data_IF_329127711584
#
_entry.id   IF_329127711584
#
_cell.length_a   1.000
_cell.length_b   1.000
_cell.length_c   1.000
_cell.angle_alpha   90.00
_cell.angle_beta   90.00
_cell.angle_gamma   90.00
#
_symmetry.space_group_name_H-M   'P 1'
#
loop_
_entity.id
_entity.type
_entity.pdbx_description
1 polymer ?
#
# COMPACT_ATOMS: atom_id res chain seq x y z
N UNK A 1 12.24 -6.54 23.46
CA UNK A 1 13.61 -6.21 23.32
C UNK A 1 13.21 -5.62 21.35
N UNK A 2 14.01 -4.68 21.07
CA UNK A 2 14.11 -4.24 20.09
C UNK A 2 15.54 -4.42 19.37
N UNK A 3 15.49 -4.34 17.88
CA UNK A 3 17.06 -4.48 17.11
C UNK A 3 17.20 -3.33 16.90
N UNK A 4 18.30 -3.06 16.21
CA UNK A 4 19.25 -1.86 15.45
C UNK A 4 18.31 -0.94 15.55
N UNK A 5 18.31 0.19 15.20
CA UNK A 5 17.31 1.62 14.60
C UNK A 5 16.97 0.94 13.09
N UNK A 6 17.28 0.79 11.97
CA UNK A 6 17.06 0.05 10.85
C UNK A 6 16.07 -0.27 10.97
N UNK A 7 16.60 -1.53 11.64
CA UNK A 7 15.43 -2.54 11.35
C UNK A 7 14.19 -1.98 11.76
N UNK A 8 13.74 -1.54 13.34
CA UNK A 8 12.47 -0.80 13.63
C UNK A 8 11.73 0.51 12.53
N UNK A 9 12.95 1.27 11.90
CA UNK A 9 12.49 1.76 10.81
C UNK A 9 12.15 1.44 9.39
N UNK A 10 12.16 0.04 9.55
CA UNK A 10 11.60 -0.50 8.04
C UNK A 10 10.42 -1.45 8.50
N UNK A 11 10.01 -1.95 9.95
CA UNK A 11 9.31 -2.86 10.19
C UNK A 11 7.58 -2.09 10.09
N UNK A 12 6.72 -3.03 9.28
CA UNK A 12 5.54 -2.31 9.25
C UNK A 12 4.66 -1.93 10.71
N UNK A 13 3.99 -0.83 10.81
CA UNK A 13 3.19 -0.37 11.62
C UNK A 13 1.78 -1.53 11.97
N UNK A 14 1.33 -1.42 13.20
CA UNK A 14 0.66 -1.92 13.74
C UNK A 14 -0.65 -1.71 13.03
N UNK A 15 -0.81 -0.78 12.25
CA UNK A 15 -2.58 -0.45 11.15
C UNK A 15 -1.95 -0.80 10.15
N UNK A 16 -0.79 -0.85 9.75
CA UNK A 16 -0.31 -1.93 7.99
C UNK A 16 -0.35 -3.13 8.84
N UNK A 17 0.01 -4.11 9.92
CA UNK A 17 -0.04 -5.28 10.33
C UNK A 17 -1.46 -5.91 10.19
N UNK A 18 -2.32 -5.18 10.62
CA UNK A 18 -3.45 -5.19 10.99
C UNK A 18 -4.57 -5.45 9.74
N UNK A 19 -3.97 -4.84 8.67
CA UNK A 19 -4.77 -4.91 7.48
C UNK A 19 -4.76 -6.06 6.42
N UNK A 20 -3.05 -6.36 6.90
CA UNK A 20 -2.67 -7.82 5.84
C UNK A 20 -3.36 -8.74 7.00
N UNK A 21 -3.56 -8.52 8.23
CA UNK A 21 -4.23 -9.81 8.84
C UNK A 21 -5.96 -9.85 8.37
N UNK A 22 -6.37 -8.78 8.45
CA UNK A 22 -7.78 -8.44 7.80
C UNK A 22 -7.66 -9.32 6.16
N UNK A 23 -6.88 -9.17 5.34
CA UNK A 23 -7.01 -9.80 4.07
C UNK A 23 -7.00 -11.37 3.80
N UNK A 24 -6.03 -11.58 4.93
CA UNK A 24 -6.40 -13.26 5.59
C UNK A 24 -7.82 -13.36 5.79
N UNK A 25 -7.90 -12.82 7.05
CA UNK A 25 -9.40 -13.23 7.94
C UNK A 25 -10.73 -12.96 6.97
N UNK A 26 -10.62 -12.48 5.55
CA UNK A 26 -11.80 -11.89 4.43
C UNK A 26 -11.75 -13.15 3.31
N UNK A 27 -10.74 -14.13 3.25
CA UNK A 27 -10.98 -15.31 2.29
C UNK A 27 -11.44 -16.05 3.09
N UNK A 28 -12.51 -16.48 3.98
CA UNK A 28 -13.74 -16.77 4.30
C UNK A 28 -13.05 -17.85 5.02
N UNK A 29 -12.41 -18.57 4.93
CA UNK A 29 -11.57 -20.17 5.11
C UNK A 29 -10.75 -19.72 6.57
N UNK A 30 -10.49 -20.42 7.08
CA UNK A 30 -9.56 -20.40 8.46
C UNK A 30 -8.90 -21.43 8.08
N UNK A 31 -7.42 -20.30 7.76
CA UNK A 31 -6.22 -20.81 7.82
C UNK A 31 -5.60 -21.82 8.88
N UNK A 32 -4.79 -22.34 8.13
CA UNK A 32 -4.16 -23.67 9.63
C UNK A 32 -2.69 -23.14 9.97
N UNK A 33 -1.63 -23.07 8.66
CA UNK A 33 -0.61 -22.72 8.90
C UNK A 33 -0.13 -21.34 8.23
N UNK A 34 0.72 -20.58 9.06
CA UNK A 34 1.35 -19.16 8.58
C UNK A 34 2.32 -19.75 8.20
N UNK A 35 3.05 -19.36 7.39
CA UNK A 35 4.49 -19.07 6.97
C UNK A 35 5.16 -18.11 6.35
N UNK A 36 5.71 -17.24 7.49
CA UNK A 36 6.62 -15.73 7.11
C UNK A 36 8.00 -16.44 6.87
N UNK A 37 8.53 -16.47 5.86
CA UNK A 37 9.65 -16.59 4.73
C UNK A 37 10.60 -15.44 5.29
N UNK A 38 10.52 -14.37 5.73
CA UNK A 38 10.96 -12.59 5.85
C UNK A 38 10.86 -12.41 7.23
N UNK A 39 10.87 -13.02 8.27
CA UNK A 39 10.68 -12.61 9.73
C UNK A 39 10.56 -11.34 9.90
N UNK A 40 12.09 -11.09 9.71
CA UNK A 40 12.28 -9.37 10.10
C UNK A 40 12.50 -9.08 11.69
N UNK A 41 11.71 -8.52 11.87
CA UNK A 41 10.97 -8.01 13.73
C UNK A 41 10.31 -8.79 14.43
N UNK A 42 9.35 -9.50 13.05
CA UNK A 42 8.25 -10.29 13.60
C UNK A 42 6.93 -9.57 13.65
N UNK A 43 6.59 -8.29 13.38
CA UNK A 43 5.74 -7.48 13.78
C UNK A 43 4.52 -8.06 12.81
N UNK A 44 4.97 -8.73 11.45
CA UNK A 44 3.95 -8.93 10.11
C UNK A 44 3.71 -10.71 10.88
N UNK A 45 4.49 -10.92 11.39
CA UNK A 45 4.02 -12.20 11.98
C UNK A 45 3.15 -12.52 12.99
N UNK A 46 3.35 -11.67 13.76
CA UNK A 46 2.52 -11.10 14.76
C UNK A 46 1.40 -11.67 15.18
N UNK A 47 0.49 -10.47 13.92
CA UNK A 47 -0.64 -9.79 13.36
C UNK A 47 -1.23 -11.05 13.01
N UNK A 48 -0.50 -11.41 12.27
CA UNK A 48 -1.06 -12.59 10.51
C UNK A 48 -1.63 -13.83 11.95
N UNK A 49 -0.14 -14.14 12.78
CA UNK A 49 -0.36 -15.82 13.41
C UNK A 49 -2.34 -15.28 14.11
N UNK A 50 -2.59 -14.44 13.98
CA UNK A 50 -3.82 -14.13 14.91
C UNK A 50 -4.81 -14.82 14.29
N UNK A 51 -4.50 -15.37 12.74
CA UNK A 51 -5.47 -15.71 11.65
C UNK A 51 -5.26 -17.07 11.95
N UNK A 52 -4.35 -17.75 12.17
CA UNK A 52 -3.98 -19.24 11.70
C UNK A 52 -3.82 -19.96 13.28
N UNK A 53 -3.63 -21.45 13.12
CA UNK A 53 -3.69 -22.16 14.20
C UNK A 53 -2.06 -22.32 14.70
N UNK A 54 -1.16 -22.61 13.83
CA UNK A 54 0.08 -22.47 13.77
C UNK A 54 0.76 -21.69 12.63
N UNK A 55 2.20 -20.93 12.96
CA UNK A 55 2.74 -20.30 12.63
C UNK A 55 4.75 -20.42 12.44
N UNK A 56 4.91 -20.36 11.64
CA UNK A 56 5.97 -20.33 11.09
C UNK A 56 6.61 -19.21 10.93
N UNK A 57 7.89 -18.02 11.87
CA UNK A 57 8.83 -17.21 11.36
C UNK A 57 10.24 -17.85 11.09
N UNK A 58 10.39 -17.59 9.52
CA UNK A 58 11.65 -17.67 9.06
C UNK A 58 12.84 -16.58 8.98
N UNK A 59 13.80 -16.38 9.28
CA UNK A 59 14.53 -15.57 9.31
C UNK A 59 16.16 -15.76 9.41
N UNK A 60 17.29 -15.52 8.18
CA UNK A 60 18.67 -15.72 8.37
C UNK A 60 19.32 -15.08 9.03
N UNK A 61 18.78 -13.96 10.36
CA UNK A 61 19.77 -13.09 10.81
C UNK A 61 19.66 -13.51 11.83
N UNK A 62 20.29 -14.41 12.76
CA UNK A 62 20.24 -14.94 14.42
C UNK A 62 20.14 -14.04 15.37
N UNK A 63 20.68 -12.39 14.87
CA UNK A 63 19.98 -11.65 16.24
C UNK A 63 18.77 -11.41 15.84
N UNK A 64 17.78 -10.94 14.84
CA UNK A 64 16.86 -10.97 14.22
C UNK A 64 15.65 -12.04 15.28
N UNK A 65 16.10 -12.97 14.83
CA UNK A 65 15.62 -14.42 15.24
C UNK A 65 15.25 -14.70 16.82
N UNK A 66 16.54 -14.42 17.61
CA UNK A 66 16.49 -14.01 19.31
C UNK A 66 15.69 -13.75 19.40
N UNK A 67 15.78 -11.76 19.27
CA UNK A 67 14.73 -11.26 19.68
C UNK A 67 14.01 -11.18 18.96
N UNK A 68 12.97 -11.96 18.09
CA UNK A 68 11.61 -12.59 18.03
C UNK A 68 11.12 -13.93 18.65
N UNK A 69 12.28 -14.39 19.08
CA UNK A 69 11.59 -15.69 20.13
C UNK A 69 11.34 -15.04 21.30
N UNK A 70 12.15 -14.27 21.86
CA UNK A 70 11.97 -13.23 23.03
C UNK A 70 10.75 -12.84 23.18
N UNK A 71 10.42 -11.70 22.13
CA UNK A 71 9.39 -11.36 21.69
C UNK A 71 8.29 -12.01 21.91
N UNK A 72 7.57 -12.88 20.96
CA UNK A 72 6.95 -14.24 20.90
C UNK A 72 6.78 -14.89 22.53
N UNK A 73 7.85 -15.34 22.90
CA UNK A 73 7.62 -15.83 24.47
C UNK A 73 6.99 -14.88 25.74
N UNK A 74 7.29 -13.43 25.22
CA UNK A 74 6.55 -12.85 26.18
C UNK A 74 4.77 -12.62 25.92
N UNK A 75 4.60 -12.72 24.93
CA UNK A 75 3.17 -12.11 24.06
C UNK A 75 2.67 -13.28 24.21
N UNK A 76 2.88 -14.56 24.53
CA UNK A 76 2.38 -15.91 24.74
C UNK A 76 2.07 -16.40 23.20
N UNK A 77 2.89 -16.06 22.22
CA UNK A 77 2.50 -16.40 20.82
C UNK A 77 3.34 -17.66 20.41
N UNK A 78 2.36 -18.67 20.06
CA UNK A 78 3.04 -19.92 19.91
C UNK A 78 3.46 -20.16 18.12
N UNK A 79 4.72 -19.08 18.37
CA UNK A 79 5.44 -19.32 17.23
C UNK A 79 6.37 -19.78 16.77
N UNK A 80 6.66 -21.00 15.90
CA UNK A 80 8.14 -21.28 15.22
C UNK A 80 9.08 -20.36 14.88
N UNK A 81 10.29 -20.65 15.57
CA UNK A 81 11.18 -19.94 14.90
C UNK A 81 12.08 -20.23 14.32
N UNK A 82 12.53 -20.17 12.89
CA UNK A 82 13.54 -20.79 12.18
C UNK A 82 14.60 -19.99 11.49
N UNK A 83 15.66 -20.41 12.32
CA UNK A 83 16.90 -19.72 11.44
C UNK A 83 17.68 -20.35 10.60
N UNK A 84 17.03 -19.43 9.40
CA UNK A 84 17.54 -20.05 8.12
C UNK A 84 17.27 -19.54 6.93
N UNK A 85 17.32 -19.65 5.70
CA UNK A 85 16.50 -18.78 4.66
C UNK A 85 15.37 -18.91 4.42
N UNK A 86 14.89 -18.44 3.55
CA UNK A 86 13.65 -18.67 2.23
C UNK A 86 13.76 -20.14 1.86
N UNK A 87 14.80 -19.66 1.19
CA UNK A 87 15.32 -21.07 0.12
C UNK A 87 15.51 -21.93 0.45
N UNK A 88 16.24 -22.55 1.34
CA UNK A 88 16.98 -23.51 2.91
C UNK A 88 15.31 -23.77 3.24
N UNK A 89 14.69 -22.81 3.90
CA UNK A 89 13.45 -23.90 4.81
C UNK A 89 12.17 -24.19 3.71
N UNK A 90 11.92 -23.68 2.19
CA UNK A 90 11.14 -24.20 1.33
C UNK A 90 11.65 -25.81 0.79
N UNK A 91 13.41 -25.81 0.95
CA UNK A 91 13.81 -26.94 0.64
C UNK A 91 13.55 -28.20 1.48
N UNK A 92 13.80 -28.01 2.49
CA UNK A 92 13.26 -28.99 3.83
C UNK A 92 11.44 -29.01 4.28
N UNK A 93 10.90 -27.86 4.02
CA UNK A 93 9.87 -27.61 4.24
C UNK A 93 9.01 -29.37 3.77
N UNK A 94 8.23 -30.07 4.87
CA UNK A 94 8.12 -31.64 4.17
C UNK A 94 6.46 -30.95 3.26
N UNK A 95 6.91 -31.64 1.86
CA UNK A 95 5.40 -31.48 1.08
C UNK A 95 4.32 -32.49 1.82
N UNK A 96 4.85 -33.86 2.52
CA UNK A 96 3.60 -34.51 3.20
C UNK A 96 3.39 -33.78 4.06
N UNK A 97 3.51 -32.98 5.49
CA UNK A 97 1.96 -32.40 5.87
C UNK A 97 1.08 -32.15 5.64
N UNK A 98 1.44 -32.04 3.94
CA UNK A 98 -0.28 -32.13 2.99
C UNK A 98 -0.70 -32.79 2.95
N UNK A 99 -0.64 -33.75 2.82
CA UNK A 99 -0.74 -35.42 2.52
C UNK A 99 -0.56 -36.57 3.58
N UNK A 100 -0.65 -36.18 4.52
CA UNK A 100 -0.93 -37.47 5.84
C UNK A 100 -2.48 -37.52 6.42
N UNK A 101 -3.13 -36.44 5.70
CA UNK A 101 -4.28 -36.28 6.58
C UNK A 101 -5.20 -36.12 5.55
N UNK A 102 -6.90 -37.23 5.95
CA UNK A 102 -7.51 -36.66 4.47
C UNK A 102 -8.10 -35.34 4.41
N UNK A 103 -7.88 -34.05 5.10
CA UNK A 103 -7.91 -33.22 5.45
C UNK A 103 -6.94 -32.12 4.77
N UNK A 104 -6.86 -31.16 3.30
CA UNK A 104 -6.05 -30.92 3.21
C UNK A 104 -5.99 -29.26 4.51
N UNK A 105 -4.23 -29.09 4.53
CA UNK A 105 -4.69 -28.01 5.76
C UNK A 105 -4.48 -26.57 4.98
N UNK A 106 -5.28 -25.73 5.04
CA UNK A 106 -4.80 -24.15 4.51
C UNK A 106 -3.86 -23.44 4.74
N UNK A 107 -2.68 -23.19 4.19
CA UNK A 107 -1.71 -23.09 4.26
C UNK A 107 -1.53 -20.99 3.72
N UNK A 108 -1.07 -20.23 4.34
CA UNK A 108 -0.70 -19.01 4.06
C UNK A 108 0.32 -18.41 4.39
N UNK A 109 1.21 -18.02 3.10
CA UNK A 109 2.36 -17.79 3.04
C UNK A 109 2.89 -16.29 2.77
N UNK A 110 3.50 -15.86 3.59
CA UNK A 110 3.92 -14.02 3.70
C UNK A 110 5.35 -14.25 3.17
N UNK A 111 5.71 -13.02 2.64
CA UNK A 111 6.77 -12.13 2.45
C UNK A 111 6.83 -11.03 2.46
N UNK A 112 7.89 -10.32 2.93
CA UNK A 112 8.61 -8.84 2.31
C UNK A 112 10.33 -8.79 2.42
N UNK A 113 10.49 -9.43 0.94
CA UNK A 113 11.57 -9.31 0.36
C UNK A 113 12.36 -7.89 0.63
N UNK A 114 13.33 -7.89 1.02
CA UNK A 114 14.14 -6.95 1.08
C UNK A 114 15.05 -6.59 -0.74
N UNK A 115 15.07 -5.09 -0.47
CA UNK A 115 15.79 -5.19 -2.08
C UNK A 115 17.15 -5.28 -1.74
N UNK A 116 17.80 -6.10 -2.86
CA UNK A 116 19.39 -6.17 -3.34
C UNK A 116 20.22 -4.44 -3.63
N UNK A 117 20.47 -3.64 -3.05
CA UNK A 117 21.35 -2.14 -3.35
C UNK A 117 22.82 -2.77 -3.85
N UNK A 118 22.30 -3.98 -4.94
CA UNK A 118 23.56 -4.29 -5.80
C UNK A 118 24.31 -3.01 -6.78
N UNK A 119 22.72 -1.97 -7.66
CA UNK A 119 23.42 -1.17 -8.21
C UNK A 119 22.74 0.22 -8.06
N UNK A 120 22.65 1.05 -7.59
CA UNK A 120 21.64 2.21 -6.93
C UNK A 120 20.80 2.79 -8.45
N UNK A 121 20.10 1.80 -8.62
CA UNK A 121 18.88 1.90 -9.42
C UNK A 121 18.25 2.99 -9.03
N UNK A 122 17.45 3.83 -9.57
CA UNK A 122 16.11 4.75 -9.16
C UNK A 122 14.72 3.95 -9.59
N UNK A 123 14.74 2.79 -10.06
CA UNK A 123 13.47 1.86 -10.25
C UNK A 123 13.54 0.37 -9.37
N UNK A 124 12.61 0.65 -8.81
CA UNK A 124 12.28 -0.59 -8.25
C UNK A 124 11.61 -1.74 -8.72
N UNK A 125 12.35 -3.31 -9.01
CA UNK A 125 11.68 -4.36 -9.82
C UNK A 125 12.08 -5.56 -8.78
N UNK A 126 11.01 -6.79 -9.15
CA UNK A 126 11.04 -7.79 -8.35
C UNK A 126 11.92 -8.44 -8.28
N UNK A 127 12.65 -8.77 -9.52
CA UNK A 127 14.17 -9.67 -9.78
C UNK A 127 14.68 -9.30 -8.90
N UNK A 128 15.16 -8.19 -8.70
CA UNK A 128 16.06 -7.65 -7.76
C UNK A 128 15.90 -7.91 -6.19
N UNK A 129 14.66 -8.10 -5.74
CA UNK A 129 14.40 -8.75 -4.33
C UNK A 129 14.77 -10.01 -3.74
N UNK A 130 15.35 -9.82 -2.37
CA UNK A 130 15.76 -11.05 -1.48
C UNK A 130 14.87 -11.46 -0.57
N UNK A 131 14.34 -12.57 -0.35
CA UNK A 131 14.31 -13.84 -1.43
C UNK A 131 14.66 -13.78 -3.18
N UNK A 132 14.52 -14.13 -4.42
CA UNK A 132 14.04 -14.00 -5.09
C UNK A 132 12.76 -14.08 -5.92
N UNK A 133 12.01 -13.54 -5.77
CA UNK A 133 10.06 -14.08 -5.95
C UNK A 133 10.61 -14.48 -6.92
N UNK A 134 10.50 -14.34 -7.86
CA UNK A 134 10.36 -15.12 -9.52
C UNK A 134 10.82 -16.90 -9.34
N UNK A 135 12.12 -16.81 -9.15
CA UNK A 135 12.89 -17.98 -8.34
C UNK A 135 11.81 -18.82 -7.64
N UNK A 136 11.68 -18.58 -6.66
CA UNK A 136 10.87 -19.35 -5.42
C UNK A 136 9.66 -19.24 -5.78
N UNK A 137 8.51 -18.69 -6.37
CA UNK A 137 7.22 -18.84 -6.86
C UNK A 137 6.59 -20.10 -6.71
N UNK A 138 7.65 -21.05 -7.50
CA UNK A 138 6.85 -22.38 -8.34
C UNK A 138 6.97 -23.02 -6.77
N UNK A 139 7.91 -22.86 -6.27
CA UNK A 139 7.88 -23.44 -4.72
C UNK A 139 7.06 -23.05 -3.93
N UNK A 140 6.45 -21.96 -3.87
CA UNK A 140 5.30 -21.37 -2.80
C UNK A 140 4.17 -22.01 -3.01
N UNK A 141 3.85 -22.03 -4.72
CA UNK A 141 2.52 -22.42 -5.18
C UNK A 141 2.32 -23.58 -4.67
N UNK A 142 3.55 -24.57 -4.72
CA UNK A 142 3.48 -25.83 -4.26
C UNK A 142 2.98 -26.16 -2.74
N UNK A 143 3.21 -25.33 -2.45
CA UNK A 143 3.12 -25.50 -0.61
C UNK A 143 1.62 -24.36 -0.61
N UNK A 144 0.77 -23.50 -1.12
CA UNK A 144 0.11 -22.83 -0.86
C UNK A 144 -0.59 -22.52 -2.16
N UNK A 145 -1.96 -22.08 -1.73
CA UNK A 145 -3.20 -21.33 -2.82
C UNK A 145 -2.92 -19.83 -2.27
N UNK A 146 -2.43 -19.60 -0.87
CA UNK A 146 -2.19 -17.90 -0.27
C UNK A 146 -1.28 -17.57 0.03
N UNK A 147 -0.69 -16.75 -1.46
CA UNK A 147 0.56 -16.11 -1.09
C UNK A 147 0.07 -14.55 -0.82
N UNK A 148 0.96 -13.89 -0.10
CA UNK A 148 0.64 -12.30 0.20
C UNK A 148 2.50 -12.06 0.17
N UNK A 149 2.70 -11.09 -0.59
CA UNK A 149 4.19 -10.24 -0.99
C UNK A 149 4.27 -8.94 -0.86
N UNK A 150 4.53 -8.51 0.22
CA UNK A 150 4.52 -6.90 0.47
C UNK A 150 5.83 -6.41 -0.04
N UNK A 151 5.25 -5.01 -0.87
CA UNK A 151 6.16 -4.63 -1.42
C UNK A 151 6.38 -2.82 -0.73
N UNK A 152 7.73 -2.06 -1.39
CA UNK A 152 7.92 -0.79 -1.70
C UNK A 152 6.85 0.15 -2.13
N UNK A 153 5.96 0.89 -1.31
CA UNK A 153 5.82 1.99 -2.48
C UNK A 153 6.26 2.53 -3.46
N UNK A 154 7.39 2.13 -3.55
CA UNK A 154 8.58 2.38 -4.90
C UNK A 154 8.18 1.83 -6.17
N UNK A 155 7.69 0.35 -6.14
CA UNK A 155 7.27 -0.34 -6.93
C UNK A 155 6.25 -0.29 -7.99
N UNK A 156 6.79 -0.32 -9.14
CA UNK A 156 6.15 0.00 -10.53
C UNK A 156 4.97 -1.46 -10.35
N UNK A 157 3.91 -1.55 -10.47
CA UNK A 157 2.62 -2.13 -10.06
C UNK A 157 2.34 -2.79 -11.48
N UNK A 158 2.50 -2.15 -12.86
CA UNK A 158 2.35 -2.55 -13.47
C UNK A 158 3.69 -3.53 -14.03
N UNK A 159 4.33 -3.55 -13.85
CA UNK A 159 5.80 -4.30 -14.31
C UNK A 159 5.78 -5.45 -13.31
N UNK A 160 5.93 -5.39 -12.31
CA UNK A 160 5.46 -6.31 -11.54
C UNK A 160 4.56 -7.04 -11.60
N UNK A 161 2.95 -7.05 -12.32
CA UNK A 161 2.12 -7.75 -12.45
C UNK A 161 2.86 -8.54 -14.08
N UNK A 162 3.01 -7.82 -15.02
CA UNK A 162 4.17 -8.45 -15.93
C UNK A 162 4.75 -9.73 -15.93
N UNK A 163 5.54 -9.24 -14.77
CA UNK A 163 6.95 -10.25 -14.25
C UNK A 163 6.03 -11.81 -13.00
N UNK A 164 5.12 -10.97 -12.65
CA UNK A 164 4.59 -12.46 -11.94
C UNK A 164 3.59 -13.00 -12.37
N UNK A 165 2.35 -12.12 -13.42
CA UNK A 165 1.39 -13.01 -13.91
C UNK A 165 0.04 -12.37 -13.63
N UNK A 166 -1.17 -12.75 -14.02
CA UNK A 166 -2.69 -11.92 -13.81
C UNK A 166 -3.52 -12.21 -12.49
N UNK A 167 -2.53 -13.27 -11.80
CA UNK A 167 -3.33 -14.08 -11.40
C UNK A 167 -3.26 -13.44 -9.62
N UNK A 168 -3.14 -12.52 -9.33
CA UNK A 168 -3.04 -11.20 -8.47
C UNK A 168 -3.85 -9.97 -7.88
N UNK A 169 -4.43 -9.56 -6.80
CA UNK A 169 -4.86 -9.00 -6.00
C UNK A 169 -4.39 -8.30 -5.59
N UNK A 170 -4.31 -6.55 -5.84
CA UNK A 170 -2.77 -5.52 -5.63
C UNK A 170 -4.03 -4.38 -4.42
N UNK A 171 -3.00 -4.87 -3.19
CA UNK A 171 -3.95 -3.75 -2.56
C UNK A 171 -2.73 -2.46 -2.15
N UNK A 172 -3.23 -1.59 -2.44
CA UNK A 172 -2.27 -0.41 -2.55
C UNK A 172 -2.44 0.39 -0.64
N UNK A 173 -2.00 0.36 -0.04
CA UNK A 173 -2.16 0.93 1.65
C UNK A 173 -1.30 1.83 1.77
N UNK A 174 -2.56 2.96 1.86
CA UNK A 174 -2.04 4.21 2.81
C UNK A 174 -2.14 4.74 3.99
N UNK A 175 -1.77 5.22 4.87
CA UNK A 175 -2.05 5.51 6.75
C UNK A 175 -1.88 6.97 6.33
N UNK A 176 -3.19 7.40 6.67
CA UNK A 176 -3.04 9.31 6.68
C UNK A 176 -2.15 9.55 5.34
N UNK A 177 -2.92 8.85 4.39
CA UNK A 177 -2.71 10.08 3.27
C UNK A 177 -1.44 9.74 2.92
N UNK A 178 -0.56 8.75 2.94
CA UNK A 178 0.65 8.58 3.04
C UNK A 178 1.05 6.91 2.33
N UNK A 179 1.60 6.69 1.31
CA UNK A 179 1.39 5.08 0.72
C UNK A 179 2.40 4.38 1.48
N UNK A 180 2.10 3.24 1.93
CA UNK A 180 3.13 2.41 3.34
C UNK A 180 3.66 1.44 2.40
N UNK A 181 2.88 0.95 1.84
CA UNK A 181 3.25 -0.79 1.31
C UNK A 181 1.87 -0.98 0.04
N UNK A 182 2.85 -1.79 -0.91
CA UNK A 182 1.65 -2.72 -1.83
C UNK A 182 1.70 -4.22 -1.66
N UNK A 183 0.88 -4.68 -1.68
CA UNK A 183 0.70 -5.90 -1.60
C UNK A 183 0.05 -6.93 -2.82
N UNK A 184 0.54 -7.77 -2.87
CA UNK A 184 0.28 -8.57 -3.91
C UNK A 184 0.10 -9.91 -3.07
N UNK A 185 -1.65 -10.07 -3.12
CA UNK A 185 -2.30 -11.69 -2.92
C UNK A 185 -2.71 -12.38 -3.74
N UNK A 186 -2.51 -13.90 -3.94
CA UNK A 186 -2.83 -14.36 -4.91
C UNK A 186 -4.86 -14.15 -4.88
N UNK A 187 -5.37 -14.02 -6.28
CA UNK A 187 -6.48 -13.53 -6.42
C UNK A 187 -7.18 -13.38 -7.67
N UNK A 188 -8.09 -12.57 -7.82
CA UNK A 188 -8.74 -12.41 -9.53
C UNK A 188 -8.69 -11.11 -10.03
N UNK A 189 -7.30 -10.58 -10.21
CA UNK A 189 -6.95 -9.14 -10.70
C UNK A 189 -7.52 -8.19 -10.18
N UNK A 190 -7.92 -7.82 -8.78
CA UNK A 190 -8.58 -6.60 -8.63
C UNK A 190 -7.68 -5.50 -7.91
N UNK A 191 -7.50 -4.32 -8.29
CA UNK A 191 -6.68 -3.46 -7.28
C UNK A 191 -7.88 -2.73 -6.25
N UNK A 192 -7.32 -2.96 -4.87
CA UNK A 192 -7.62 -2.36 -3.85
C UNK A 192 -7.11 -1.04 -3.23
N UNK A 193 -7.24 0.13 -3.76
CA UNK A 193 -6.77 1.45 -2.95
C UNK A 193 -7.02 1.85 -1.62
N UNK A 194 -6.72 1.59 -0.68
CA UNK A 194 -6.71 1.73 0.68
C UNK A 194 -6.27 2.39 1.48
N UNK A 195 -6.95 3.73 2.18
CA UNK A 195 -6.47 4.60 3.02
C UNK A 195 -6.67 4.47 4.50
N UNK A 196 -5.54 4.12 5.63
CA UNK A 196 -6.10 3.69 6.43
C UNK A 196 -6.29 5.13 7.55
N UNK A 197 -7.37 5.32 7.96
CA UNK A 197 -7.46 6.88 8.99
C UNK A 197 -7.48 6.09 10.46
N UNK A 198 -7.63 7.34 11.05
CA UNK A 198 -7.92 6.85 12.62
C UNK A 198 -9.01 6.34 13.15
N UNK A 199 -10.07 6.52 12.24
CA UNK A 199 -11.29 6.02 12.25
C UNK A 199 -11.55 5.68 10.91
N UNK A 200 -12.06 4.30 10.78
CA UNK A 200 -12.43 3.18 9.68
C UNK A 200 -10.95 3.45 8.41
N UNK A 201 -11.56 3.31 7.12
CA UNK A 201 -10.69 3.43 6.29
C UNK A 201 -11.54 3.87 5.00
N UNK A 202 -10.99 4.84 3.62
CA UNK A 202 -11.63 4.46 2.97
C UNK A 202 -10.87 3.67 1.36
N UNK A 203 -11.50 3.28 0.91
CA UNK A 203 -11.68 2.20 0.13
C UNK A 203 -12.09 2.34 -1.22
N UNK A 204 -11.28 2.29 -2.49
CA UNK A 204 -12.11 2.25 -4.25
C UNK A 204 -11.12 1.07 -4.25
N UNK A 205 -12.12 -0.30 -4.86
CA UNK A 205 -11.70 -1.32 -5.48
C UNK A 205 -12.14 -0.99 -6.87
N UNK A 206 -11.32 -1.77 -7.91
CA UNK A 206 -11.45 -1.63 -9.57
C UNK A 206 -10.98 -2.87 -9.95
N UNK A 207 -10.90 -2.90 -11.10
CA UNK A 207 -9.96 -3.67 -12.27
C UNK A 207 -9.19 -2.93 -13.11
N UNK A 208 -8.18 -3.39 -13.59
CA UNK A 208 -7.80 -2.60 -14.86
C UNK A 208 -8.46 -2.51 -16.31
N UNK A 209 -9.14 -3.60 -15.99
CA UNK A 209 -10.18 -3.16 -17.45
C UNK A 209 -11.20 -2.39 -17.27
N UNK A 210 -12.15 -1.81 -15.70
CA UNK A 210 -12.65 -1.00 -15.12
C UNK A 210 -11.91 0.19 -15.87
N UNK A 211 -11.31 0.38 -15.44
CA UNK A 211 -10.70 1.82 -15.34
C UNK A 211 -9.77 2.02 -17.05
N UNK A 212 -9.52 0.80 -17.63
CA UNK A 212 -9.35 1.70 -19.18
C UNK A 212 -10.58 1.91 -19.86
N UNK A 213 -11.46 1.08 -19.51
CA UNK A 213 -12.81 1.28 -20.44
C UNK A 213 -14.02 2.64 -19.91
N UNK A 214 -13.59 3.05 -18.32
CA UNK A 214 -13.74 4.16 -18.00
C UNK A 214 -13.72 5.66 -18.75
N UNK A 215 -14.88 6.11 -18.53
CA UNK A 215 -15.42 7.66 -19.41
C UNK A 215 -14.74 8.42 -18.54
N UNK A 216 -13.67 9.37 -18.60
CA UNK A 216 -13.07 10.47 -18.16
C UNK A 216 -13.45 11.94 -18.78
N UNK A 217 -14.73 12.28 -17.97
CA UNK A 217 -14.90 14.14 -19.07
C UNK A 217 -14.10 15.13 -17.90
N UNK A 218 -13.57 15.87 -19.09
CA UNK A 218 -12.76 16.71 -18.98
C UNK A 218 -13.47 18.24 -18.37
N UNK A 219 -12.76 18.90 -17.53
CA UNK A 219 -13.66 20.49 -17.36
C UNK A 219 -13.11 21.49 -18.41
N UNK A 220 -14.00 22.40 -18.47
CA UNK A 220 -13.74 23.48 -19.28
C UNK A 220 -13.59 24.85 -18.37
N UNK A 221 -13.83 24.76 -17.29
CA UNK A 221 -14.03 25.73 -15.90
C UNK A 221 -13.60 24.97 -14.75
N UNK A 222 -13.31 25.31 -13.58
CA UNK A 222 -13.28 25.19 -12.07
C UNK A 222 -14.59 25.62 -11.68
N UNK A 223 -15.29 24.31 -11.19
CA UNK A 223 -17.01 24.47 -10.62
C UNK A 223 -16.54 25.18 -8.71
N UNK A 224 -17.53 24.54 -8.34
CA UNK A 224 -17.79 25.07 -6.93
C UNK A 224 -16.54 23.97 -5.94
N UNK A 225 -16.51 22.63 -6.07
CA UNK A 225 -15.89 21.90 -5.70
C UNK A 225 -14.52 21.51 -6.56
N UNK A 226 -13.55 21.60 -5.61
CA UNK A 226 -12.81 20.34 -6.20
C UNK A 226 -12.03 19.63 -5.56
N UNK A 227 -11.79 18.69 -5.70
CA UNK A 227 -11.41 17.03 -5.51
C UNK A 227 -9.86 16.20 -6.07
N UNK A 228 -9.33 15.84 -5.03
CA UNK A 228 -8.10 15.35 -4.57
C UNK A 228 -8.01 13.89 -4.23
N UNK A 229 -8.34 12.67 -5.47
CA UNK A 229 -8.49 11.14 -4.54
C UNK A 229 -6.91 11.12 -3.39
N UNK A 230 -7.44 10.25 -2.45
CA UNK A 230 -6.24 9.70 -1.69
C UNK A 230 -4.94 9.31 -2.33
N UNK A 231 -3.50 9.31 -1.37
CA UNK A 231 -2.70 8.32 -2.07
C UNK A 231 -2.77 7.61 -2.81
N UNK A 232 -3.50 6.80 -2.34
CA UNK A 232 -3.58 5.11 -2.22
C UNK A 232 -4.34 4.70 -3.61
N UNK A 233 -5.07 5.67 -3.89
CA UNK A 233 -5.96 5.74 -5.33
C UNK A 233 -5.28 6.00 -6.60
N UNK A 234 -4.48 7.55 -6.20
CA UNK A 234 -3.57 7.92 -7.15
C UNK A 234 -2.36 7.07 -7.68
N UNK A 235 -1.85 6.67 -6.62
CA UNK A 235 -0.52 5.14 -6.87
C UNK A 235 -1.10 4.10 -7.08
N UNK A 236 -2.81 3.33 -7.14
CA UNK A 236 -3.46 2.40 -7.75
C UNK A 236 -3.66 2.67 -9.22
N UNK A 237 -3.59 3.64 -9.84
CA UNK A 237 -3.46 4.68 -11.52
C UNK A 237 -5.39 4.41 -11.86
N UNK A 238 -6.25 4.53 -10.44
CA UNK A 238 -7.97 5.16 -10.49
C UNK A 238 -7.82 6.33 -11.35
N UNK A 239 -7.43 6.98 -12.19
CA UNK A 239 -8.18 8.05 -12.59
C UNK A 239 -9.17 8.34 -13.44
N UNK A 240 -9.72 7.58 -14.65
CA UNK A 240 -11.11 7.66 -15.06
C UNK A 240 -11.77 7.31 -14.70
N UNK A 241 -11.73 6.03 -13.69
CA UNK A 241 -12.62 5.47 -12.80
C UNK A 241 -13.69 6.28 -11.49
N UNK A 242 -12.69 7.36 -10.77
CA UNK A 242 -13.03 7.89 -10.10
C UNK A 242 -13.64 9.53 -10.83
N UNK A 243 -13.24 9.98 -12.49
CA UNK A 243 -14.47 10.78 -13.00
C UNK A 243 -15.47 10.24 -13.18
N UNK A 244 -15.45 8.93 -13.55
CA UNK A 244 -16.99 8.36 -13.68
C UNK A 244 -17.81 7.89 -12.65
N UNK A 245 -17.01 6.95 -11.52
CA UNK A 245 -17.80 6.52 -10.37
C UNK A 245 -18.50 8.13 -9.64
N UNK A 246 -17.73 9.21 -9.44
CA UNK A 246 -18.24 10.02 -8.56
C UNK A 246 -18.38 11.14 -9.65
N UNK A 247 -18.76 10.60 -11.00
CA UNK A 247 -19.44 11.97 -11.71
C UNK A 247 -18.90 13.48 -12.21
N UNK A 248 -17.55 13.19 -11.81
CA UNK A 248 -16.76 14.39 -11.64
C UNK A 248 -15.83 15.17 -13.27
N UNK A 249 -15.81 16.16 -13.67
CA UNK A 249 -14.49 16.39 -14.12
C UNK A 249 -13.50 16.75 -14.27
N UNK A 250 -12.69 16.23 -14.88
CA UNK A 250 -10.61 16.47 -14.58
C UNK A 250 -10.34 17.66 -14.74
N UNK A 251 -9.44 18.30 -14.18
CA UNK A 251 -9.31 19.69 -14.33
C UNK A 251 -8.15 19.50 -15.79
N UNK A 252 -7.31 18.57 -15.73
CA UNK A 252 -6.30 18.52 -16.59
C UNK A 252 -5.97 17.32 -17.00
N UNK A 253 -5.35 16.28 -18.32
CA UNK A 253 -4.87 15.40 -18.24
C UNK A 253 -3.82 14.96 -17.62
N UNK A 254 -3.20 15.88 -17.16
CA UNK A 254 -1.56 15.41 -16.31
C UNK A 254 -2.30 15.50 -14.87
N UNK A 255 -3.00 16.22 -14.33
CA UNK A 255 -3.27 16.64 -12.98
C UNK A 255 -4.57 15.78 -12.14
N UNK A 256 -4.27 14.95 -11.25
CA UNK A 256 -5.46 14.41 -10.89
C UNK A 256 -5.90 14.84 -9.49
N UNK A 257 -6.76 16.18 -10.39
CA UNK A 257 -7.33 17.19 -9.64
C UNK A 257 -9.02 16.94 -10.05
N UNK A 258 -10.12 16.88 -9.88
CA UNK A 258 -11.63 16.96 -10.38
C UNK A 258 -12.29 18.31 -9.94
N UNK A 259 -12.94 18.33 -10.35
CA UNK A 259 -14.25 19.49 -10.08
C UNK A 259 -15.56 18.89 -10.56
N UNK A 260 -16.61 19.77 -9.52
CA UNK A 260 -18.02 19.50 -9.73
C UNK A 260 -18.92 20.84 -8.92
N UNK A 261 -20.22 21.22 -9.35
CA UNK A 261 -20.46 22.27 -8.24
C UNK A 261 -21.23 21.52 -7.25
N UNK A 262 -21.65 19.96 -7.27
CA UNK A 262 -22.10 18.94 -5.68
C UNK A 262 -21.05 19.28 -4.92
N UNK A 263 -21.23 18.72 -3.84
CA UNK A 263 -20.21 18.30 -2.91
C UNK A 263 -20.68 16.79 -2.63
N UNK A 264 -19.80 16.02 -2.80
CA UNK A 264 -19.93 14.74 -2.54
C UNK A 264 -19.06 14.53 -1.32
N UNK A 265 -19.92 13.96 0.13
CA UNK A 265 -19.40 13.97 1.22
C UNK A 265 -18.36 13.07 1.37
N UNK A 266 -19.14 11.50 0.69
CA UNK A 266 -18.25 10.28 0.99
C UNK A 266 -17.03 10.06 0.06
N UNK A 267 -16.54 11.40 -1.01
CA UNK A 267 -15.36 11.26 -1.56
C UNK A 267 -14.22 10.39 -1.13
N UNK A 268 -13.78 9.54 -1.28
CA UNK A 268 -12.21 9.23 -0.65
C UNK A 268 -10.83 9.88 -1.34
N UNK A 269 -10.99 11.06 -0.39
CA UNK A 269 -9.41 12.12 -0.43
C UNK A 269 -10.27 13.29 -0.12
N UNK A 270 -9.58 14.35 -0.55
CA UNK A 270 -9.89 16.05 -0.13
C UNK A 270 -10.67 16.40 -1.31
N UNK A 271 -11.73 17.12 -0.50
CA UNK A 271 -12.50 17.99 -1.06
C UNK A 271 -12.43 19.81 -0.68
N UNK A 272 -12.44 20.29 -1.53
CA UNK A 272 -12.19 21.91 -1.43
C UNK A 272 -13.55 22.65 -2.18
N UNK A 273 -14.02 23.75 -1.17
CA UNK A 273 -15.08 24.38 -1.63
C UNK A 273 -14.20 25.98 -2.11
N UNK A 274 -14.32 26.37 -3.37
CA UNK A 274 -13.48 27.10 -4.07
C UNK A 274 -14.29 28.55 -3.61
N UNK A 275 -13.53 29.11 -3.35
CA UNK A 275 -14.21 31.00 -2.93
C UNK A 275 -13.47 31.81 -3.97
N UNK A 276 -12.70 31.82 -4.61
CA UNK A 276 -12.17 32.73 -5.74
C UNK A 276 -11.55 31.71 -7.05
N UNK A 277 -11.44 32.44 -7.81
CA UNK A 277 -10.52 32.12 -9.13
C UNK A 277 -10.90 33.31 -10.55
N UNK A 278 -9.64 33.19 -11.49
CA UNK A 278 -8.73 32.95 -10.96
C UNK A 278 -7.62 33.86 -10.49
N UNK A 279 -6.89 33.42 -8.97
CA UNK A 279 -6.02 34.23 -8.48
C UNK A 279 -4.66 34.34 -9.75
N UNK A 280 -4.49 35.58 -10.08
CA UNK A 280 -3.29 35.80 -10.93
C UNK A 280 -1.80 36.32 -10.38
N UNK A 281 -2.22 37.24 -9.15
CA UNK A 281 -1.61 38.13 -8.79
C UNK A 281 -1.58 38.36 -6.91
N UNK A 282 -1.24 39.26 -6.07
CA UNK A 282 -0.98 39.64 -5.04
C UNK A 282 -2.23 40.85 -4.23
N UNK A 283 -2.44 40.98 -5.51
CA UNK A 283 -3.66 42.04 -5.36
C UNK A 283 -5.33 41.53 -5.00
N UNK A 284 -5.27 40.40 -6.14
CA UNK A 284 -6.28 39.12 -6.08
C UNK A 284 -6.66 38.47 -4.43
N UNK A 285 -5.16 38.36 -3.92
CA UNK A 285 -5.24 37.53 -2.53
C UNK A 285 -5.68 38.33 -1.35
N UNK A 286 -5.48 39.91 -1.41
CA UNK A 286 -5.63 40.82 -0.61
C UNK A 286 -6.83 41.09 -0.72
N UNK A 287 -7.78 41.46 -1.63
CA UNK A 287 -8.80 41.40 -2.18
C UNK A 287 -9.85 40.64 -1.39
N UNK A 288 -9.16 39.41 -1.09
CA UNK A 288 -10.23 38.34 0.39
C UNK A 288 -9.63 38.22 0.47
N UNK A 289 -8.73 39.36 1.37
CA UNK A 289 -8.52 39.63 2.45
C UNK A 289 -7.34 38.28 3.34
N UNK A 290 -7.27 37.32 2.31
CA UNK A 290 -6.33 36.19 3.07
C UNK A 290 -5.12 36.69 3.36
N UNK A 291 -3.91 36.55 4.13
CA UNK A 291 -3.07 36.79 4.99
C UNK A 291 -1.86 35.28 4.96
N UNK A 292 -3.01 34.67 5.16
CA UNK A 292 -2.24 33.21 5.45
C UNK A 292 -2.78 31.93 4.74
N UNK A 293 -2.14 30.96 3.83
CA UNK A 293 -2.76 30.12 3.12
C UNK A 293 -1.71 29.25 2.91
N UNK A 294 -2.13 27.71 3.04
CA UNK A 294 -1.27 26.97 2.38
C UNK A 294 -1.42 26.84 0.79
N UNK A 295 0.09 26.37 0.10
CA UNK A 295 0.17 26.45 -1.34
C UNK A 295 0.05 24.97 -1.92
N UNK A 296 -0.52 24.58 -2.29
CA UNK A 296 -0.28 23.29 -3.06
C UNK A 296 0.16 23.58 -4.91
N UNK A 297 0.45 22.89 -4.91
CA UNK A 297 1.04 22.65 -6.67
C UNK A 297 0.95 21.55 -7.05
N UNK A 298 0.29 21.16 -8.24
CA UNK A 298 0.35 20.05 -8.74
C UNK A 298 0.89 20.38 -10.39
N UNK A 299 1.79 19.56 -10.97
CA UNK A 299 2.40 20.00 -12.39
C UNK A 299 2.35 21.10 -12.35
N UNK A 300 3.23 21.88 -11.49
CA UNK A 300 3.37 23.21 -11.63
C UNK A 300 4.44 24.07 -11.49
N UNK A 301 5.20 24.84 -12.79
CA UNK A 301 6.65 25.56 -12.84
C UNK A 301 7.15 25.83 -11.36
N UNK A 302 6.37 26.66 -10.58
CA UNK A 302 6.74 26.86 -9.77
C UNK A 302 6.50 26.10 -7.71
N UNK A 303 7.62 26.38 -7.31
CA UNK A 303 7.65 25.47 -5.79
C UNK A 303 6.31 26.42 -4.93
N UNK A 304 5.69 25.50 -3.92
CA UNK A 304 4.62 26.25 -2.85
C UNK A 304 5.54 27.50 -2.29
N UNK A 305 6.89 27.04 -1.90
CA UNK A 305 7.71 28.44 -1.40
C UNK A 305 8.22 29.48 -2.20
N UNK A 306 8.59 29.34 -3.92
CA UNK A 306 8.41 30.74 -4.82
C UNK A 306 7.19 31.37 -4.41
N UNK A 307 5.61 30.47 -4.99
CA UNK A 307 4.59 30.94 -4.70
C UNK A 307 4.38 31.65 -3.47
N UNK A 308 4.83 31.79 -2.25
CA UNK A 308 4.60 32.25 -1.20
C UNK A 308 5.44 33.31 -1.07
N UNK A 309 6.31 33.48 -1.81
CA UNK A 309 7.02 34.58 -1.92
C UNK A 309 6.16 35.27 -3.13
N UNK A 310 6.26 34.96 -4.21
CA UNK A 310 5.29 35.91 -4.93
C UNK A 310 4.10 36.80 -4.50
N UNK A 311 3.38 35.52 -4.43
CA UNK A 311 1.79 35.77 -3.40
C UNK A 311 1.81 36.78 -2.15
N UNK A 312 3.12 37.12 -1.45
CA UNK A 312 3.28 37.42 -0.08
C UNK A 312 2.47 36.46 0.68
N UNK A 313 2.50 35.68 0.86
CA UNK A 313 1.35 35.02 2.02
C UNK A 313 2.27 33.92 2.70
N UNK A 314 1.84 34.17 4.34
CA UNK A 314 2.12 33.19 5.00
C UNK A 314 1.79 31.82 4.93
N UNK A 315 2.46 30.84 5.71
CA UNK A 315 2.13 29.72 5.77
C UNK A 315 0.68 29.44 7.01
N UNK A 316 -0.29 28.44 6.52
CA UNK A 316 -1.34 28.33 7.01
C UNK A 316 -1.91 26.83 6.71
N UNK A 317 -2.21 26.01 8.04
CA UNK A 317 -2.42 24.76 7.71
C UNK A 317 -4.00 24.65 7.52
N UNK A 318 -5.39 25.91 7.45
CA UNK A 318 -6.47 26.09 7.67
C UNK A 318 -6.79 26.53 6.43
N UNK A 319 -5.84 27.20 5.65
CA UNK A 319 -7.08 27.97 4.17
C UNK A 319 -5.76 27.01 2.82
N UNK A 320 -6.39 26.76 2.13
CA UNK A 320 -6.09 26.36 0.52
C UNK A 320 -6.43 26.93 -0.73
#
# INVERSE_FOLDING_TARGET
WYPVRLSCEQCSSEATARYKAAIIRQLGKKQDILIDLTGGYGVDTYFLSEQTTQAHYVERNEELCRIAQHNFQIANKPIHVHNTSAEDFLAQYPMAESVSSDVKKEVVVYLDPARRDAHGGKVFRIEDCEPNIIKILPSLRAISNTILIKFSPMLDITSALQSLGNEWDVHVVALHNEVKEIIFVTGNNRIHAVNILHEGNDQFSFTRSEEKSALCAMADCICEYIYEPNAAIIKAGAFRLVSERYQLHKLDHNTHLYTADQLIEDFPGRVWKVIAQPIKNQRDIAALGIQRAAILTRNYPLTPEELRKKFKVQESDSHF
#
